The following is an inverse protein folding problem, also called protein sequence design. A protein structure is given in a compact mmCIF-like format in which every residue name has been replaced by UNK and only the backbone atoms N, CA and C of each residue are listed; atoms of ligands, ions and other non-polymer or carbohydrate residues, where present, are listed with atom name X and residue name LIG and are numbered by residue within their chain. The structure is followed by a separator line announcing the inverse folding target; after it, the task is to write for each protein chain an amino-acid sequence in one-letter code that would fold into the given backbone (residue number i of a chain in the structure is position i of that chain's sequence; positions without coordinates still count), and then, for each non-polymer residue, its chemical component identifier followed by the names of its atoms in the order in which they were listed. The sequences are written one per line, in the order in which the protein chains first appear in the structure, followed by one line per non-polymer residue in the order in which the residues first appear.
data_IF_649342518575
#
_entry.id   IF_649342518575
#
_cell.length_a   1.000
_cell.length_b   1.000
_cell.length_c   1.000
_cell.angle_alpha   90.00
_cell.angle_beta   90.00
_cell.angle_gamma   90.00
#
_symmetry.space_group_name_H-M   'P 1'
#
loop_
_entity.id
_entity.type
_entity.pdbx_description
1 polymer ?
#
# COMPACT_ATOMS: atom_id res chain seq x y z
N UNK A 1 3.60 -16.16 2.74
CA UNK A 1 3.03 -15.90 3.20
C UNK A 1 1.88 -14.72 2.60
N UNK A 2 0.92 -14.18 2.41
CA UNK A 2 0.16 -13.01 1.85
C UNK A 2 0.15 -12.14 2.58
N UNK A 3 0.74 -10.83 2.57
CA UNK A 3 0.64 -9.78 3.56
C UNK A 3 -0.78 -9.57 4.72
N UNK A 4 -2.09 -10.08 3.43
CA UNK A 4 -3.13 -9.81 4.33
C UNK A 4 -3.12 -11.10 5.45
N UNK A 5 -2.79 -12.15 5.19
CA UNK A 5 -2.76 -13.27 6.14
C UNK A 5 -1.62 -12.92 7.48
N UNK A 6 -0.80 -11.87 7.34
CA UNK A 6 0.43 -11.38 8.01
C UNK A 6 -0.54 -10.63 9.22
N UNK A 7 -1.50 -9.56 8.56
CA UNK A 7 -2.24 -8.88 9.69
C UNK A 7 -3.03 -10.07 10.62
N UNK A 8 -3.42 -11.11 10.01
CA UNK A 8 -4.30 -11.99 10.87
C UNK A 8 -3.09 -12.63 11.98
N UNK A 9 -2.07 -12.93 11.79
CA UNK A 9 -1.25 -13.39 12.77
C UNK A 9 -0.34 -12.63 13.35
N UNK A 10 -0.27 -11.27 12.99
CA UNK A 10 0.42 -10.51 13.90
C UNK A 10 -0.94 -10.12 14.60
N UNK A 11 -2.29 -10.00 14.81
CA UNK A 11 -3.33 -9.99 15.96
C UNK A 11 -2.78 -10.89 16.82
N UNK A 12 -2.88 -12.06 15.99
CA UNK A 12 -2.82 -13.14 17.07
C UNK A 12 -1.51 -13.37 17.93
N UNK A 13 -0.40 -13.21 17.34
CA UNK A 13 0.86 -13.01 18.63
C UNK A 13 0.72 -11.32 18.82
N UNK A 14 -0.12 -10.50 19.54
CA UNK A 14 -0.71 -9.53 19.84
C UNK A 14 -1.32 -9.61 20.92
N UNK A 15 -2.28 -11.06 21.28
CA UNK A 15 -3.09 -11.92 22.24
C UNK A 15 -2.39 -12.65 22.77
N UNK A 16 -1.05 -13.10 22.52
CA UNK A 16 -0.20 -13.93 23.61
C UNK A 16 -0.41 -13.62 25.22
N UNK A 17 -0.28 -14.45 25.78
CA UNK A 17 -0.13 -15.84 25.56
C UNK A 17 -1.26 -16.45 25.05
N UNK A 18 -2.53 -16.86 25.13
CA UNK A 18 -3.71 -17.02 24.58
C UNK A 18 -4.30 -16.21 23.27
N UNK A 19 -3.77 -17.12 22.01
CA UNK A 19 -4.20 -15.93 21.17
C UNK A 19 -5.33 -16.82 20.74
N UNK A 20 -6.30 -15.98 20.11
CA UNK A 20 -7.37 -16.07 19.48
C UNK A 20 -7.30 -17.57 18.60
N UNK A 21 -8.30 -18.38 18.20
CA UNK A 21 -8.44 -19.07 17.20
C UNK A 21 -8.72 -18.44 15.99
N UNK A 22 -8.19 -19.12 14.99
CA UNK A 22 -9.10 -18.54 13.63
C UNK A 22 -10.38 -18.51 13.36
N UNK A 23 -11.03 -18.97 14.10
CA UNK A 23 -12.70 -19.44 14.12
C UNK A 23 -13.16 -18.11 14.89
N UNK A 24 -12.43 -17.70 16.06
CA UNK A 24 -13.28 -16.57 16.56
C UNK A 24 -12.66 -15.21 15.87
N UNK A 25 -11.29 -15.35 15.11
CA UNK A 25 -11.08 -14.38 14.41
C UNK A 25 -11.88 -13.75 12.89
N UNK A 26 -12.75 -15.36 12.37
CA UNK A 26 -13.32 -15.16 11.44
C UNK A 26 -14.52 -14.79 11.92
N UNK A 27 -15.64 -15.65 12.51
CA UNK A 27 -16.63 -14.63 13.66
C UNK A 27 -16.40 -12.72 13.81
N UNK A 28 -15.33 -12.53 14.16
CA UNK A 28 -15.25 -11.42 14.44
C UNK A 28 -15.35 -10.10 13.21
N UNK A 29 -14.95 -10.84 12.16
CA UNK A 29 -14.81 -10.14 10.56
C UNK A 29 -15.66 -10.63 9.91
N UNK A 30 -17.23 -11.63 10.28
CA UNK A 30 -18.83 -11.95 9.48
C UNK A 30 -17.98 -12.73 8.56
N UNK A 31 -17.43 -13.88 8.31
CA UNK A 31 -16.86 -14.82 7.55
C UNK A 31 -16.70 -16.47 7.97
N UNK A 32 -17.19 -17.10 7.46
CA UNK A 32 -16.36 -18.35 7.76
C UNK A 32 -14.79 -18.79 7.96
N UNK A 33 -14.65 -19.79 8.95
CA UNK A 33 -13.16 -20.30 9.07
C UNK A 33 -12.40 -19.93 8.18
N UNK A 34 -13.33 -20.95 7.15
CA UNK A 34 -12.47 -21.05 5.74
C UNK A 34 -12.33 -20.32 4.41
N UNK A 35 -12.96 -19.53 5.01
CA UNK A 35 -12.88 -18.49 4.14
C UNK A 35 -11.83 -17.42 4.43
N UNK A 36 -11.48 -17.70 5.81
CA UNK A 36 -10.39 -16.50 6.56
C UNK A 36 -8.71 -17.39 6.22
N UNK A 37 -9.04 -18.75 6.01
CA UNK A 37 -7.74 -19.88 5.67
C UNK A 37 -7.43 -19.62 4.29
N UNK A 38 -8.51 -18.98 3.22
CA UNK A 38 -8.23 -19.22 1.87
C UNK A 38 -8.02 -17.71 1.41
N UNK A 39 -8.00 -16.58 2.20
CA UNK A 39 -7.08 -15.22 2.59
C UNK A 39 -5.75 -15.37 2.71
N UNK A 40 -4.95 -16.70 3.00
CA UNK A 40 -3.79 -16.92 3.10
C UNK A 40 -2.78 -17.03 1.49
N UNK A 41 -4.13 -17.35 0.21
CA UNK A 41 -3.82 -17.28 -1.32
C UNK A 41 -4.68 -16.70 -1.63
N UNK A 42 -4.95 -14.82 -1.48
CA UNK A 42 -6.30 -14.70 -2.68
C UNK A 42 -5.85 -14.68 -3.53
N UNK A 43 -7.08 -15.00 -4.73
CA UNK A 43 -6.93 -14.72 -6.21
C UNK A 43 -7.72 -13.60 -6.38
N UNK A 44 -8.36 -13.03 -6.07
CA UNK A 44 -9.14 -11.78 -6.50
C UNK A 44 -9.91 -10.93 -5.08
N UNK A 45 -10.47 -10.05 -5.36
CA UNK A 45 -10.25 -8.78 -4.21
C UNK A 45 -11.81 -9.21 -3.56
N UNK A 46 -11.76 -8.98 -2.06
CA UNK A 46 -12.43 -9.35 -1.00
C UNK A 46 -13.73 -7.99 -1.42
N UNK A 47 -14.75 -8.51 -0.78
CA UNK A 47 -15.91 -7.90 -0.50
C UNK A 47 -15.33 -6.61 1.05
N UNK A 48 -15.80 -5.54 0.18
CA UNK A 48 -15.69 -4.13 1.25
C UNK A 48 -15.96 -4.59 2.52
N UNK A 49 -17.00 -5.60 2.45
CA UNK A 49 -17.35 -5.58 3.99
C UNK A 49 -16.59 -6.74 5.07
N UNK A 50 -15.73 -7.42 4.30
CA UNK A 50 -15.39 -8.45 4.79
C UNK A 50 -13.39 -7.75 5.15
N UNK A 51 -13.12 -7.19 4.28
CA UNK A 51 -12.29 -5.94 4.38
C UNK A 51 -11.92 -4.77 5.75
N UNK A 52 -13.67 -4.09 6.08
CA UNK A 52 -13.99 -3.47 6.70
C UNK A 52 -14.10 -4.34 8.60
N UNK A 53 -14.62 -5.61 8.03
CA UNK A 53 -14.45 -6.18 9.09
C UNK A 53 -13.12 -6.71 9.90
N UNK A 54 -12.17 -7.07 8.91
CA UNK A 54 -10.87 -7.56 9.33
C UNK A 54 -10.07 -6.43 9.82
N UNK A 55 -10.41 -5.11 8.99
CA UNK A 55 -9.64 -3.60 9.87
C UNK A 55 -9.95 -3.30 11.41
N UNK A 56 -11.44 -3.84 11.98
CA UNK A 56 -11.78 -3.59 12.97
C UNK A 56 -11.56 -4.51 13.78
N UNK A 57 -11.45 -5.93 13.00
CA UNK A 57 -11.14 -6.91 13.86
C UNK A 57 -9.47 -6.51 14.43
N UNK A 58 -8.85 -6.37 13.28
CA UNK A 58 -7.50 -6.48 13.67
C UNK A 58 -6.97 -5.04 14.33
N UNK A 59 -7.53 -4.16 14.67
CA UNK A 59 -7.47 -3.10 14.79
C UNK A 59 -6.66 -2.01 13.54
N UNK A 60 -6.08 -2.84 12.03
CA UNK A 60 -5.69 -2.29 11.14
C UNK A 60 -6.17 -1.31 10.34
N UNK A 61 -5.62 0.02 10.05
CA UNK A 61 -6.43 0.63 9.47
C UNK A 61 -7.45 0.07 8.16
N UNK A 62 -8.42 0.84 7.44
CA UNK A 62 -8.46 -0.02 5.81
C UNK A 62 -8.00 0.10 4.64
N UNK A 63 -7.38 1.18 5.08
CA UNK A 63 -6.37 1.48 3.47
C UNK A 63 -4.55 0.08 3.97
N UNK A 64 -4.46 0.12 4.99
CA UNK A 64 -3.36 -0.85 5.31
C UNK A 64 -4.31 -2.63 4.38
N UNK A 65 -5.03 -2.83 4.90
CA UNK A 65 -5.54 -4.05 4.54
C UNK A 65 -6.22 -4.13 2.99
N UNK A 66 -6.34 -3.39 3.01
CA UNK A 66 -6.78 -2.65 0.89
C UNK A 66 -4.90 -3.14 -0.08
N UNK A 67 -4.21 -2.20 1.07
CA UNK A 67 -3.00 -2.61 0.63
C UNK A 67 -2.53 -3.98 0.33
N UNK A 68 -2.39 -4.41 1.49
CA UNK A 68 -1.94 -5.89 1.67
C UNK A 68 -2.81 -6.87 0.72
N UNK A 69 -3.74 -6.42 0.54
CA UNK A 69 -4.54 -7.30 -0.01
C UNK A 69 -4.27 -7.16 -1.44
N UNK A 70 -4.37 -6.14 -2.32
CA UNK A 70 -3.52 -5.71 -3.36
C UNK A 70 -2.14 -6.22 -3.43
N UNK A 71 -1.10 -6.20 -3.10
CA UNK A 71 0.26 -6.84 -2.77
C UNK A 71 -0.33 -8.04 -3.39
N UNK A 72 -1.12 -8.77 -2.81
CA UNK A 72 -1.40 -10.41 -2.64
C UNK A 72 -1.81 -10.82 -3.85
N UNK A 73 -2.76 -10.17 -4.53
CA UNK A 73 -3.36 -10.19 -5.60
C UNK A 73 -2.57 -9.83 -7.31
N UNK A 74 -1.57 -9.11 -6.50
CA UNK A 74 -0.41 -8.84 -7.46
C UNK A 74 -0.72 -7.51 -8.36
N UNK A 75 -2.02 -6.87 -7.95
CA UNK A 75 -2.41 -5.28 -8.34
C UNK A 75 -1.43 -4.48 -7.96
N UNK A 76 -1.06 -4.14 -6.96
CA UNK A 76 0.32 -3.25 -6.55
C UNK A 76 1.84 -3.53 -7.19
N UNK A 77 1.91 -3.02 -8.74
CA UNK A 77 3.13 -2.91 -9.56
C UNK A 77 4.24 -2.16 -8.79
N UNK A 78 5.46 -2.62 -8.40
CA UNK A 78 6.43 -1.71 -8.14
C UNK A 78 6.73 -0.60 -8.86
N UNK A 79 5.93 0.26 -8.30
CA UNK A 79 6.53 1.73 -9.51
C UNK A 79 7.79 2.01 -9.57
N UNK A 80 8.81 0.88 -10.49
CA UNK A 80 10.23 1.26 -10.69
C UNK A 80 9.57 2.12 -11.73
N UNK A 81 9.32 3.44 -11.65
CA UNK A 81 9.03 4.62 -12.79
C UNK A 81 9.63 5.89 -12.13
N UNK A 82 10.99 6.05 -11.86
CA UNK A 82 12.51 7.25 -12.62
C UNK A 82 11.89 8.63 -12.10
N UNK A 83 12.00 8.79 -10.71
CA UNK A 83 13.01 10.15 -10.02
C UNK A 83 13.87 10.41 -10.63
N UNK A 84 14.09 9.95 -12.31
CA UNK A 84 15.02 10.35 -12.62
C UNK A 84 14.81 11.34 -14.18
N UNK A 85 14.25 12.31 -13.81
CA UNK A 85 13.69 13.80 -14.34
C UNK A 85 13.57 15.27 -13.96
N UNK A 86 14.21 15.32 -12.72
CA UNK A 86 14.55 16.35 -11.98
C UNK A 86 16.12 16.27 -11.81
N UNK A 87 16.95 16.69 -12.40
CA UNK A 87 17.66 18.44 -12.58
C UNK A 87 18.93 18.44 -13.49
N UNK A 88 18.12 18.40 -14.97
CA UNK A 88 19.60 18.58 -15.95
C UNK A 88 18.79 19.18 -17.12
N UNK A 89 18.88 20.37 -17.00
CA UNK A 89 18.47 21.08 -18.26
C UNK A 89 18.31 22.29 -17.92
N UNK A 90 18.22 23.23 -16.68
CA UNK A 90 18.34 24.75 -16.97
C UNK A 90 19.25 25.47 -16.77
N UNK A 91 20.46 25.40 -17.93
CA UNK A 91 21.56 26.44 -17.58
C UNK A 91 21.56 26.96 -19.16
N UNK A 92 20.74 27.62 -19.87
CA UNK A 92 20.57 27.87 -21.06
C UNK A 92 21.96 28.72 -21.26
N UNK A 93 23.18 28.66 -21.95
CA UNK A 93 24.32 29.58 -22.13
C UNK A 93 24.12 30.62 -22.64
N UNK A 94 24.39 32.09 -22.05
CA UNK A 94 24.30 33.49 -22.12
C UNK A 94 25.00 33.58 -22.90
N UNK A 95 24.05 33.90 -24.19
CA UNK A 95 24.55 34.45 -25.46
C UNK A 95 24.63 35.53 -25.63
N UNK A 96 25.32 36.20 -25.88
CA UNK A 96 25.80 38.29 -26.34
C UNK A 96 24.91 39.08 -26.72
N UNK A 97 24.49 40.30 -25.79
CA UNK A 97 23.65 41.31 -25.63
C UNK A 97 24.99 42.36 -26.34
N UNK A 98 25.71 42.57 -27.46
CA UNK A 98 25.95 43.48 -27.95
C UNK A 98 24.92 44.78 -28.28
N UNK A 99 25.38 46.21 -27.19
CA UNK A 99 24.33 46.89 -27.71
C UNK A 99 24.80 48.51 -27.85
N UNK A 100 25.28 48.68 -28.82
CA UNK A 100 26.23 50.04 -29.51
C UNK A 100 25.26 50.61 -29.22
N UNK A 101 25.33 51.66 -28.16
CA UNK A 101 24.50 52.79 -29.27
C UNK A 101 24.93 54.24 -28.20
N UNK A 102 26.37 54.86 -28.52
CA UNK A 102 26.13 56.18 -28.58
C UNK A 102 25.29 57.29 -28.29
N UNK A 103 25.52 57.68 -27.16
CA UNK A 103 24.63 59.36 -26.89
C UNK A 103 25.48 60.36 -26.18
N UNK A 104 26.36 61.04 -27.26
CA UNK A 104 26.95 62.54 -27.09
C UNK A 104 26.16 63.48 -26.14
N UNK A 105 26.38 65.09 -26.15
CA UNK A 105 27.85 65.45 -26.02
C UNK A 105 28.71 65.77 -24.81
#
# INVERSE_FOLDING_TARGET
MGRLFDLVEAHRRAHEPYPPSYSRIAEQVGVSRQTLLNWRTPTKLLKKEHMLGLARATGVPYQRVLDALLDDIGYLHESQEQEDAAVAADDTPGMDEEAEADEFP
#
